data_IF_178384993639
#
_entry.id   IF_178384993639
#
_cell.length_a   1.000
_cell.length_b   1.000
_cell.length_c   1.000
_cell.angle_alpha   90.00
_cell.angle_beta   90.00
_cell.angle_gamma   90.00
#
_symmetry.space_group_name_H-M   'P 1'
#
loop_
_entity.id
_entity.type
_entity.pdbx_description
1 polymer ?
#
# COMPACT_ATOMS: atom_id res chain seq x y z
N UNK A 1 5.00 -41.93 -61.72
CA UNK A 1 3.88 -41.31 -61.01
C UNK A 1 4.08 -41.45 -59.69
N UNK A 2 3.24 -40.27 -58.59
CA UNK A 2 2.54 -40.55 -57.60
C UNK A 2 2.58 -41.87 -56.74
N UNK A 3 2.59 -41.68 -55.23
CA UNK A 3 2.60 -40.64 -54.30
C UNK A 3 3.28 -40.88 -53.19
N UNK A 4 3.52 -40.32 -52.43
CA UNK A 4 3.72 -39.53 -51.18
C UNK A 4 2.16 -39.92 -49.80
N UNK A 5 2.83 -39.67 -48.94
CA UNK A 5 2.16 -39.70 -47.91
C UNK A 5 1.84 -41.18 -47.34
N UNK A 6 1.91 -41.10 -45.87
CA UNK A 6 1.56 -41.95 -44.46
C UNK A 6 1.52 -43.71 -44.64
N UNK A 7 1.72 -44.29 -43.87
CA UNK A 7 1.44 -44.24 -42.50
C UNK A 7 0.86 -45.54 -42.48
N UNK A 8 0.68 -45.95 -41.01
CA UNK A 8 0.34 -45.89 -39.96
C UNK A 8 1.20 -47.10 -39.12
N UNK A 9 1.65 -46.78 -37.92
CA UNK A 9 1.52 -47.96 -36.39
C UNK A 9 2.86 -48.79 -36.34
N UNK A 10 3.32 -48.83 -35.00
CA UNK A 10 3.64 -50.27 -34.95
C UNK A 10 5.28 -50.38 -35.27
N UNK A 11 6.40 -49.40 -35.07
CA UNK A 11 7.74 -49.56 -34.08
C UNK A 11 7.56 -48.07 -32.76
N UNK A 12 7.84 -48.56 -31.51
CA UNK A 12 8.68 -47.88 -30.75
C UNK A 12 8.09 -48.94 -28.87
N UNK A 13 8.82 -49.63 -28.97
CA UNK A 13 8.72 -50.36 -27.58
C UNK A 13 9.62 -50.74 -26.78
N UNK A 14 9.77 -49.96 -25.75
CA UNK A 14 11.16 -50.45 -24.66
C UNK A 14 12.03 -49.48 -24.41
N UNK A 15 12.08 -48.58 -23.27
CA UNK A 15 12.56 -47.58 -22.87
C UNK A 15 11.57 -47.11 -21.37
N UNK A 16 12.10 -47.27 -20.32
CA UNK A 16 12.10 -46.11 -18.66
C UNK A 16 10.30 -46.00 -18.25
N UNK A 17 10.20 -46.93 -17.22
CA UNK A 17 9.37 -46.44 -16.85
C UNK A 17 9.35 -45.24 -15.75
N UNK A 18 9.45 -44.23 -15.61
CA UNK A 18 9.76 -43.48 -14.51
C UNK A 18 8.07 -42.68 -13.19
N UNK A 19 8.28 -43.03 -12.31
CA UNK A 19 7.01 -43.30 -11.64
C UNK A 19 7.12 -41.74 -10.90
N UNK A 20 5.84 -41.05 -11.93
CA UNK A 20 6.05 -40.01 -10.69
C UNK A 20 5.90 -39.47 -9.51
N UNK A 21 7.24 -38.66 -8.99
CA UNK A 21 7.26 -38.19 -7.64
C UNK A 21 7.22 -36.75 -7.14
N UNK A 22 6.35 -36.70 -6.17
CA UNK A 22 6.13 -35.39 -5.47
C UNK A 22 7.46 -34.82 -5.11
N UNK A 23 7.72 -33.36 -5.53
CA UNK A 23 8.85 -32.67 -5.05
C UNK A 23 8.96 -32.75 -3.82
N UNK A 24 9.84 -33.23 -3.16
CA UNK A 24 10.28 -33.06 -1.69
C UNK A 24 11.48 -31.93 -1.18
N UNK A 25 11.09 -31.53 -0.17
CA UNK A 25 12.01 -30.95 0.54
C UNK A 25 13.37 -31.21 0.52
N UNK A 26 14.25 -30.28 -0.29
CA UNK A 26 15.76 -30.23 -0.20
C UNK A 26 16.31 -29.92 -1.53
N UNK A 27 15.32 -29.90 -2.53
CA UNK A 27 15.54 -30.35 -4.33
C UNK A 27 15.89 -28.75 -4.84
N UNK A 28 16.49 -27.67 -3.88
CA UNK A 28 16.59 -26.62 -3.75
C UNK A 28 16.93 -26.24 -5.18
N UNK A 29 16.65 -25.63 -6.11
CA UNK A 29 17.37 -24.89 -7.29
C UNK A 29 17.96 -24.06 -6.69
N UNK A 30 19.72 -23.67 -7.21
CA UNK A 30 20.24 -22.55 -6.45
C UNK A 30 20.28 -21.52 -5.94
N UNK A 31 20.87 -21.48 -4.93
CA UNK A 31 20.30 -20.28 -4.15
C UNK A 31 20.69 -18.43 -4.86
N UNK A 32 19.62 -18.18 -5.29
CA UNK A 32 19.32 -16.90 -5.62
C UNK A 32 20.85 -15.70 -5.70
N UNK A 33 21.64 -15.56 -6.14
CA UNK A 33 23.52 -14.97 -6.41
C UNK A 33 23.85 -14.25 -7.21
N UNK A 34 23.61 -14.01 -8.07
CA UNK A 34 23.89 -12.93 -9.29
C UNK A 34 22.69 -12.09 -10.19
N UNK A 35 22.83 -10.73 -10.72
CA UNK A 35 21.99 -10.49 -11.17
C UNK A 35 22.09 -10.23 -13.06
N UNK A 36 22.90 -11.27 -13.14
CA UNK A 36 22.48 -11.86 -14.88
C UNK A 36 21.60 -12.23 -15.37
N UNK A 37 20.97 -10.77 -15.71
CA UNK A 37 19.90 -10.93 -16.66
C UNK A 37 20.39 -12.36 -17.66
N UNK A 38 19.35 -12.46 -18.64
CA UNK A 38 19.48 -13.30 -20.01
C UNK A 38 18.65 -12.73 -20.95
N UNK A 39 18.42 -11.45 -21.17
CA UNK A 39 17.69 -11.21 -22.17
C UNK A 39 18.12 -10.04 -23.44
N UNK A 40 19.13 -10.33 -24.52
CA UNK A 40 19.42 -9.79 -25.54
C UNK A 40 18.92 -8.61 -26.14
N UNK A 41 18.82 -7.53 -25.57
CA UNK A 41 18.38 -6.18 -26.81
C UNK A 41 19.00 -4.85 -26.84
N UNK A 42 19.65 -4.66 -25.69
CA UNK A 42 19.73 -2.89 -25.10
C UNK A 42 21.15 -2.55 -24.26
N UNK A 43 21.59 -1.28 -24.16
CA UNK A 43 22.14 -0.82 -23.39
C UNK A 43 21.53 -0.47 -21.95
N UNK A 44 21.42 -1.43 -20.84
CA UNK A 44 21.41 -0.60 -19.84
C UNK A 44 22.25 -0.13 -19.04
N UNK A 45 22.24 0.68 -18.32
CA UNK A 45 23.20 1.58 -17.60
C UNK A 45 22.68 1.90 -15.45
N UNK A 46 23.30 0.64 -15.20
CA UNK A 46 22.92 0.35 -13.90
C UNK A 46 23.71 1.68 -13.61
N UNK A 47 24.23 2.81 -13.39
CA UNK A 47 25.27 3.47 -12.53
C UNK A 47 23.99 4.63 -12.89
N UNK A 48 23.01 4.74 -13.84
CA UNK A 48 21.90 6.15 -13.63
C UNK A 48 21.05 5.57 -13.12
N UNK A 49 20.88 4.26 -12.32
CA UNK A 49 19.39 3.36 -11.23
C UNK A 49 20.49 3.09 -10.29
N UNK A 50 21.21 4.05 -9.50
CA UNK A 50 22.28 3.83 -8.90
C UNK A 50 21.71 3.52 -7.22
N UNK A 51 20.22 4.24 -7.35
CA UNK A 51 19.44 4.06 -6.13
C UNK A 51 18.33 2.98 -6.63
N UNK A 52 17.90 2.08 -6.96
CA UNK A 52 17.49 0.87 -7.64
C UNK A 52 18.76 -0.17 -7.30
N UNK A 53 19.94 0.07 -8.00
CA UNK A 53 20.67 -1.22 -7.99
C UNK A 53 21.02 -1.17 -6.27
N UNK A 54 21.47 -0.01 -5.32
CA UNK A 54 21.20 0.06 -4.06
C UNK A 54 20.41 -0.45 -3.04
N UNK A 55 19.11 -0.70 -3.65
CA UNK A 55 18.32 -1.22 -2.62
C UNK A 55 17.94 -2.54 -3.04
N UNK A 56 18.07 -3.47 -4.57
CA UNK A 56 18.72 -4.38 -4.78
C UNK A 56 19.98 -5.53 -3.63
N UNK A 57 20.97 -4.18 -3.64
CA UNK A 57 22.39 -4.67 -2.98
C UNK A 57 21.78 -4.32 -1.49
N UNK A 58 20.49 -3.92 -1.00
CA UNK A 58 20.46 -4.40 0.25
C UNK A 58 19.52 -5.31 0.39
N UNK A 59 18.37 -6.05 -0.34
CA UNK A 59 17.45 -7.37 -0.82
C UNK A 59 18.57 -8.46 -0.85
N UNK A 60 19.42 -8.42 -1.59
CA UNK A 60 19.88 -9.29 -1.46
C UNK A 60 21.43 -9.56 0.14
N UNK A 61 21.56 -8.65 0.80
CA UNK A 61 22.17 -9.00 2.30
C UNK A 61 21.56 -8.99 3.04
N UNK A 62 19.99 -8.64 2.79
CA UNK A 62 18.85 -9.52 3.63
C UNK A 62 18.50 -10.46 3.60
N UNK A 63 18.85 -11.08 2.51
CA UNK A 63 18.08 -12.86 2.24
C UNK A 63 19.87 -13.40 2.77
N UNK A 64 20.60 -12.70 3.24
CA UNK A 64 21.43 -13.50 4.49
C UNK A 64 21.30 -13.73 5.49
N UNK A 65 20.33 -13.12 5.91
CA UNK A 65 19.19 -13.42 7.25
C UNK A 65 17.89 -13.40 7.65
N UNK A 66 17.28 -13.20 6.73
CA UNK A 66 16.10 -13.33 7.31
C UNK A 66 15.24 -14.02 5.41
N UNK A 67 13.96 -15.01 6.16
CA UNK A 67 13.70 -15.85 4.96
C UNK A 67 11.82 -15.19 4.71
N UNK A 68 11.43 -15.58 2.79
CA UNK A 68 9.92 -14.79 2.72
C UNK A 68 9.22 -14.99 3.98
N UNK A 69 9.00 -15.92 5.02
CA UNK A 69 8.11 -16.22 5.99
C UNK A 69 8.49 -15.43 6.77
N UNK A 70 9.54 -14.27 7.44
CA UNK A 70 10.28 -14.06 7.83
C UNK A 70 9.79 -12.49 7.65
N UNK A 71 9.89 -12.22 6.18
CA UNK A 71 9.76 -10.68 5.83
C UNK A 71 7.94 -10.81 5.47
N UNK A 72 6.76 -11.59 5.31
CA UNK A 72 6.02 -11.81 5.50
C UNK A 72 5.05 -11.54 6.95
N UNK A 73 6.05 -12.38 7.86
CA UNK A 73 5.61 -11.43 9.79
C UNK A 73 5.72 -10.50 9.64
N UNK A 74 6.65 -9.48 9.12
CA UNK A 74 7.20 -8.39 9.78
C UNK A 74 5.95 -7.29 8.71
N UNK A 75 5.41 -7.97 7.56
CA UNK A 75 4.71 -7.26 6.78
C UNK A 75 2.81 -6.93 7.68
N UNK A 76 3.08 -8.55 8.07
CA UNK A 76 1.70 -8.34 9.29
C UNK A 76 1.51 -7.40 9.91
N UNK A 77 2.61 -7.21 10.73
CA UNK A 77 2.81 -6.02 11.99
C UNK A 77 2.62 -4.91 11.58
N UNK A 78 2.83 -4.48 9.79
CA UNK A 78 2.53 -3.21 9.36
C UNK A 78 1.06 -2.99 8.76
N UNK A 79 0.86 -3.84 8.32
CA UNK A 79 -0.88 -4.21 7.87
C UNK A 79 -2.09 -4.05 8.77
N UNK A 80 -1.23 -4.82 10.51
CA UNK A 80 -1.75 -4.48 11.61
C UNK A 80 -2.17 -3.28 12.40
N UNK A 81 -0.98 -2.01 12.13
CA UNK A 81 -1.01 -1.13 12.35
C UNK A 81 -1.71 0.10 11.52
N UNK A 82 -1.71 -0.33 10.62
CA UNK A 82 -2.56 0.64 9.42
C UNK A 82 -4.17 0.38 9.49
N UNK A 83 -4.70 -0.77 8.79
CA UNK A 83 -5.92 -1.22 8.24
C UNK A 83 -6.48 -1.32 9.86
N UNK A 84 -6.18 -1.57 11.04
CA UNK A 84 -6.65 -1.77 12.05
C UNK A 84 -7.49 -0.31 12.57
N UNK A 85 -6.07 0.94 12.59
CA UNK A 85 -6.91 2.16 12.59
C UNK A 85 -7.64 2.72 11.96
N UNK A 86 -7.68 2.00 10.48
CA UNK A 86 -8.44 2.75 9.32
C UNK A 86 -9.53 1.99 9.71
N UNK A 87 -9.61 0.76 9.97
CA UNK A 87 -11.13 0.09 9.65
C UNK A 87 -11.73 0.74 11.16
N UNK A 88 -11.15 0.92 12.59
CA UNK A 88 -11.86 1.43 13.61
C UNK A 88 -12.27 3.14 13.50
N UNK A 89 -11.06 4.17 12.76
CA UNK A 89 -11.56 5.32 11.88
C UNK A 89 -12.57 5.62 11.28
N UNK A 90 -12.72 4.55 9.94
CA UNK A 90 -13.87 4.67 9.48
C UNK A 90 -15.27 3.93 9.94
N UNK A 91 -14.89 2.54 10.63
CA UNK A 91 -16.32 2.04 10.69
C UNK A 91 -16.98 1.67 11.66
N UNK A 92 -16.06 1.74 12.74
CA UNK A 92 -16.44 2.08 14.19
C UNK A 92 -15.84 0.83 15.07
N UNK A 93 -15.54 -0.36 14.08
CA UNK A 93 -14.97 -1.59 14.32
C UNK A 93 -13.66 -1.84 14.34
N UNK A 94 -13.07 -2.87 15.02
CA UNK A 94 -11.32 -3.64 14.88
C UNK A 94 -11.67 -4.41 13.70
N UNK A 95 -10.36 -5.02 13.22
CA UNK A 95 -10.58 -6.28 12.52
C UNK A 95 -11.54 -7.39 12.80
N UNK A 96 -11.71 -8.10 12.32
CA UNK A 96 -12.24 -9.56 12.55
C UNK A 96 -11.51 -10.49 13.32
N UNK A 97 -11.73 -11.23 14.22
CA UNK A 97 -10.66 -12.26 15.14
C UNK A 97 -9.58 -12.85 13.78
N UNK A 98 -10.12 -13.53 12.95
CA UNK A 98 -9.72 -14.34 11.78
C UNK A 98 -8.39 -13.39 11.35
N UNK A 99 -8.40 -12.19 11.04
CA UNK A 99 -6.92 -11.06 10.52
C UNK A 99 -6.48 -10.87 12.20
N UNK A 100 -7.16 -10.76 13.11
CA UNK A 100 -6.89 -10.53 14.42
C UNK A 100 -5.64 -11.38 14.73
N UNK A 101 -6.02 -13.15 14.85
CA UNK A 101 -5.38 -14.09 15.22
C UNK A 101 -5.14 -13.76 16.90
N UNK A 102 -6.43 -13.84 17.30
CA UNK A 102 -5.68 -13.51 18.84
C UNK A 102 -5.10 -12.59 19.57
N UNK A 103 -4.79 -11.19 18.84
CA UNK A 103 -4.06 -10.39 19.18
C UNK A 103 -4.49 -9.28 20.02
N UNK A 104 -4.07 -8.67 20.94
CA UNK A 104 -4.72 -7.65 21.94
C UNK A 104 -5.27 -6.90 21.51
N UNK A 105 -6.45 -6.11 22.40
CA UNK A 105 -7.00 -4.57 22.25
C UNK A 105 -5.72 -3.65 22.29
N UNK A 106 -5.58 -3.19 21.47
CA UNK A 106 -4.47 -1.64 21.29
C UNK A 106 -5.90 -0.55 21.74
N UNK A 107 -4.54 0.18 22.01
CA UNK A 107 -5.33 1.57 22.79
C UNK A 107 -5.15 3.08 21.64
N UNK A 108 -6.09 3.61 21.93
CA UNK A 108 -6.49 5.12 21.05
C UNK A 108 -7.18 5.10 19.98
N UNK A 109 -8.16 3.85 19.88
CA UNK A 109 -9.42 3.74 19.18
C UNK A 109 -10.61 4.79 19.10
N UNK A 110 -11.04 5.15 18.20
CA UNK A 110 -12.29 6.02 18.00
C UNK A 110 -12.87 5.78 16.63
N UNK A 111 -14.19 6.23 16.28
CA UNK A 111 -14.87 6.50 15.18
C UNK A 111 -14.45 7.44 14.43
N UNK A 112 -13.51 8.45 13.43
CA UNK A 112 -14.01 9.70 13.07
C UNK A 112 -14.83 10.18 12.78
N UNK A 113 -14.89 11.51 13.33
CA UNK A 113 -15.78 12.37 12.72
C UNK A 113 -15.54 13.12 10.93
N UNK A 114 -15.77 12.06 10.20
CA UNK A 114 -15.71 12.32 9.03
C UNK A 114 -16.84 13.03 8.14
N UNK A 115 -16.61 13.88 6.98
CA UNK A 115 -18.24 14.47 6.30
C UNK A 115 -18.28 13.50 5.57
N UNK A 116 -19.39 13.76 4.65
CA UNK A 116 -20.11 12.60 3.53
C UNK A 116 -18.96 12.04 2.73
N UNK A 117 -18.28 12.80 2.20
CA UNK A 117 -17.06 12.78 0.98
C UNK A 117 -15.80 11.63 1.33
N UNK A 118 -15.54 11.93 2.33
CA UNK A 118 -14.15 11.81 2.95
C UNK A 118 -14.83 10.38 3.54
N UNK A 119 -15.53 10.64 4.28
CA UNK A 119 -15.90 8.54 4.42
C UNK A 119 -16.02 7.76 3.62
N UNK A 120 -16.94 7.99 2.40
CA UNK A 120 -17.03 6.83 1.49
C UNK A 120 -15.91 7.05 1.04
N UNK A 121 -14.98 7.76 0.73
CA UNK A 121 -13.33 7.27 0.04
C UNK A 121 -12.75 6.62 1.17
N UNK A 122 -12.42 7.06 2.27
CA UNK A 122 -11.57 6.04 2.98
C UNK A 122 -12.00 4.98 4.11
N UNK A 123 -13.45 4.86 3.42
CA UNK A 123 -14.16 3.35 4.22
C UNK A 123 -13.85 2.45 2.86
N UNK A 124 -13.87 3.19 1.90
CA UNK A 124 -12.86 1.81 0.23
C UNK A 124 -11.31 1.78 1.08
N UNK A 125 -10.57 2.50 1.18
CA UNK A 125 -9.28 2.00 2.05
C UNK A 125 -9.05 1.17 2.83
N UNK A 126 -10.00 1.65 3.82
CA UNK A 126 -10.10 0.63 5.26
C UNK A 126 -10.76 -0.81 4.79
N UNK A 127 -11.37 -1.06 3.68
CA UNK A 127 -11.50 -2.06 3.01
C UNK A 127 -10.53 -2.73 2.30
N UNK A 128 -9.71 -1.90 2.07
CA UNK A 128 -8.43 -2.38 0.95
C UNK A 128 -7.33 -3.32 2.00
N UNK A 129 -7.41 -2.26 3.23
CA UNK A 129 -6.37 -2.76 4.36
C UNK A 129 -6.79 -4.12 4.82
N UNK A 130 -8.37 -4.13 4.82
CA UNK A 130 -8.31 -5.62 5.60
C UNK A 130 -8.23 -6.91 4.33
N UNK A 131 -7.81 -6.50 2.73
CA UNK A 131 -7.63 -7.41 1.91
C UNK A 131 -6.00 -7.29 2.21
N UNK A 132 -5.34 -6.43 2.34
CA UNK A 132 -4.03 -6.56 2.89
C UNK A 132 -3.63 -7.62 3.88
N UNK A 133 -4.39 -6.74 5.15
CA UNK A 133 -4.29 -8.25 5.94
C UNK A 133 -4.64 -9.37 5.68
N UNK A 134 -5.39 -9.83 5.16
CA UNK A 134 -5.75 -11.00 4.41
C UNK A 134 -4.23 -11.47 3.93
N UNK A 135 -4.20 -11.07 2.87
CA UNK A 135 -3.56 -11.82 2.13
C UNK A 135 -2.08 -11.77 2.94
N UNK A 136 -1.62 -11.08 4.03
CA UNK A 136 -0.80 -11.90 4.90
C UNK A 136 -1.46 -13.10 5.36
N UNK A 137 -2.35 -13.16 5.67
CA UNK A 137 -2.40 -14.24 6.60
C UNK A 137 -2.59 -15.44 5.51
N UNK A 138 -3.21 -15.34 4.22
CA UNK A 138 -2.54 -16.65 2.91
C UNK A 138 -1.15 -16.65 2.42
N UNK A 139 -0.71 -15.60 3.00
CA UNK A 139 0.91 -15.93 2.11
C UNK A 139 1.63 -16.59 3.75
N UNK A 140 0.79 -16.95 4.34
CA UNK A 140 1.64 -17.99 5.69
C UNK A 140 1.45 -17.27 6.54
N UNK A 141 1.27 -15.63 7.24
CA UNK A 141 1.66 -15.40 8.39
C UNK A 141 0.79 -16.20 9.31
N UNK A 142 1.11 -16.26 10.53
CA UNK A 142 0.52 -16.71 11.48
C UNK A 142 0.70 -16.33 12.82
N UNK A 143 1.65 -15.03 12.97
CA UNK A 143 1.67 -14.55 14.03
C UNK A 143 -0.01 -13.28 14.68
N UNK A 144 0.05 -13.47 15.69
CA UNK A 144 -1.45 -12.40 15.96
C UNK A 144 -1.07 -10.91 15.87
N UNK A 145 -2.02 -9.98 15.55
CA UNK A 145 -1.26 -8.72 14.87
C UNK A 145 -1.02 -7.95 16.83
N UNK A 146 0.17 -7.26 16.63
CA UNK A 146 0.62 -6.53 17.64
C UNK A 146 0.10 -5.88 19.00
N UNK A 147 0.14 -5.45 19.75
CA UNK A 147 -0.12 -4.23 20.77
C UNK A 147 0.05 -2.91 20.23
N UNK A 148 -0.82 -1.99 19.76
CA UNK A 148 -0.54 -0.81 19.16
C UNK A 148 -1.08 0.38 20.20
N UNK A 149 -0.21 1.07 20.54
CA UNK A 149 -0.88 2.69 21.24
C UNK A 149 -1.06 3.52 20.11
N UNK A 150 -1.89 3.78 19.45
CA UNK A 150 -2.27 5.16 18.24
C UNK A 150 -2.09 6.54 19.35
N UNK A 151 -2.60 6.68 20.74
CA UNK A 151 -2.43 7.99 21.17
C UNK A 151 -0.98 8.19 21.39
N UNK A 152 -0.36 7.20 21.69
CA UNK A 152 1.20 7.29 21.54
C UNK A 152 1.87 7.54 20.35
N UNK A 153 1.43 6.65 19.48
CA UNK A 153 2.08 6.57 17.98
C UNK A 153 2.37 8.19 17.92
N UNK A 154 0.92 8.72 17.18
CA UNK A 154 0.88 9.91 16.63
C UNK A 154 1.02 11.04 17.60
N UNK A 155 1.13 11.14 18.85
CA UNK A 155 1.47 12.17 19.47
C UNK A 155 3.10 12.41 19.59
N UNK A 156 3.70 11.07 19.74
CA UNK A 156 5.20 10.91 19.07
C UNK A 156 5.91 11.57 18.05
N UNK A 157 5.25 10.96 16.97
CA UNK A 157 5.89 11.33 15.68
C UNK A 157 5.12 13.05 15.48
N UNK A 158 4.27 13.10 15.84
CA UNK A 158 3.95 14.71 15.59
C UNK A 158 4.83 15.99 16.88
N UNK A 159 5.02 15.04 17.94
CA UNK A 159 5.72 15.40 19.23
C UNK A 159 7.35 15.56 18.51
N UNK A 160 7.94 14.54 17.39
CA UNK A 160 9.27 14.78 16.63
C UNK A 160 9.43 15.83 15.45
N UNK A 161 8.02 15.75 15.11
CA UNK A 161 8.05 16.61 14.05
C UNK A 161 8.13 18.20 14.01
N UNK A 162 7.80 18.29 15.59
CA UNK A 162 7.93 20.24 15.33
C UNK A 162 9.27 20.12 16.73
N UNK A 163 9.89 18.65 16.74
CA UNK A 163 11.30 19.46 17.18
C UNK A 163 11.54 19.20 18.82
N UNK A 164 10.48 18.56 19.37
CA UNK A 164 10.52 18.34 20.81
C UNK A 164 11.30 17.06 21.37
N UNK A 165 11.66 17.33 22.62
CA UNK A 165 12.76 16.17 23.30
C UNK A 165 12.36 15.01 23.16
N UNK A 166 12.77 13.67 23.20
CA UNK A 166 12.22 12.35 23.46
C UNK A 166 11.41 12.37 24.64
N UNK A 167 9.90 11.56 24.45
CA UNK A 167 8.93 11.71 25.96
C UNK A 167 8.28 12.83 25.98
N UNK A 168 8.69 13.88 25.20
CA UNK A 168 7.73 15.48 25.27
C UNK A 168 6.67 14.73 23.96
N UNK A 169 5.16 15.34 23.95
CA UNK A 169 3.90 15.21 23.04
C UNK A 169 3.91 16.58 22.82
N UNK A 170 3.13 16.90 21.33
CA UNK A 170 2.75 18.07 21.09
C UNK A 170 1.62 18.98 21.92
N UNK A 171 1.00 18.14 22.69
CA UNK A 171 0.50 18.98 24.33
C UNK A 171 1.45 19.67 24.54
N UNK A 172 2.62 19.83 24.68
CA UNK A 172 3.93 20.16 25.54
C UNK A 172 3.73 22.15 24.72
N UNK A 173 2.81 22.04 23.31
CA UNK A 173 3.29 23.21 22.73
C UNK A 173 1.49 23.64 22.49
N UNK A 174 0.42 22.59 22.13
CA UNK A 174 -0.67 23.33 22.09
C UNK A 174 -2.05 23.52 23.41
N UNK A 175 -0.91 22.63 24.36
CA UNK A 175 -2.10 22.64 25.79
C UNK A 175 -3.31 21.27 25.41
N UNK A 176 -2.71 20.60 24.54
CA UNK A 176 -3.77 19.36 23.85
C UNK A 176 -2.76 18.14 23.36
N UNK A 177 -3.06 17.10 23.57
CA UNK A 177 -2.96 16.03 22.72
C UNK A 177 -3.47 15.86 21.25
N UNK A 178 -2.51 15.63 19.96
CA UNK A 178 -3.21 15.50 18.66
C UNK A 178 -4.61 14.01 18.85
N UNK A 179 -5.51 14.19 18.44
CA UNK A 179 -6.67 13.36 18.12
C UNK A 179 -6.82 13.50 16.74
N UNK A 180 -6.67 12.00 16.42
CA UNK A 180 -6.93 11.76 14.90
C UNK A 180 -8.31 11.96 13.97
N UNK A 181 -9.09 11.88 15.21
CA UNK A 181 -10.62 11.27 15.19
C UNK A 181 -11.36 12.64 14.62
N UNK A 182 -10.77 13.89 15.07
CA UNK A 182 -11.62 14.86 15.16
C UNK A 182 -12.81 15.33 14.04
N UNK A 183 -11.92 15.34 12.91
CA UNK A 183 -12.52 15.74 11.54
C UNK A 183 -11.52 14.82 10.51
N UNK A 184 -11.72 15.60 9.04
CA UNK A 184 -11.48 15.02 7.76
C UNK A 184 -9.89 15.42 7.76
N UNK A 185 -9.47 16.54 7.97
CA UNK A 185 -8.20 17.07 8.46
C UNK A 185 -7.16 16.28 8.76
N UNK A 186 -7.42 15.94 10.21
CA UNK A 186 -6.58 15.07 11.65
C UNK A 186 -6.63 13.93 11.13
N UNK A 187 -7.72 13.25 10.66
CA UNK A 187 -7.54 11.68 10.71
C UNK A 187 -6.73 11.31 8.87
N UNK A 188 -7.04 12.27 8.08
CA UNK A 188 -6.53 11.85 6.58
C UNK A 188 -4.95 12.29 7.04
N UNK A 189 -4.50 13.26 7.72
CA UNK A 189 -3.12 13.25 8.05
C UNK A 189 -2.58 11.70 8.80
N UNK A 190 -3.44 11.42 9.37
CA UNK A 190 -2.65 10.29 10.32
C UNK A 190 -3.34 9.27 9.30
N UNK A 191 -3.84 8.62 8.68
CA UNK A 191 -3.89 7.60 7.54
C UNK A 191 -2.97 7.82 6.80
N UNK A 192 -2.66 8.87 6.26
CA UNK A 192 -1.68 8.99 4.98
C UNK A 192 -0.50 8.87 5.94
N UNK A 193 -0.36 9.19 6.95
CA UNK A 193 1.09 9.21 7.80
C UNK A 193 1.70 7.79 8.05
N UNK A 194 0.23 6.54 7.88
CA UNK A 194 0.83 5.37 7.91
C UNK A 194 1.01 4.78 6.59
N UNK A 195 -0.12 4.98 5.70
CA UNK A 195 -0.58 4.50 4.06
C UNK A 195 1.21 4.71 3.22
N UNK A 196 1.70 5.69 2.99
CA UNK A 196 3.11 5.95 2.62
C UNK A 196 3.70 5.22 3.01
N UNK A 197 3.75 4.68 4.56
CA UNK A 197 4.94 3.50 4.80
C UNK A 197 4.63 2.20 4.73
N UNK A 198 3.34 1.83 4.03
CA UNK A 198 2.64 0.59 3.71
C UNK A 198 3.09 0.80 2.22
N UNK A 199 3.10 1.55 1.24
CA UNK A 199 3.09 1.89 -0.09
C UNK A 199 5.15 1.89 -0.70
N UNK A 200 5.33 2.67 0.10
CA UNK A 200 6.84 2.24 0.38
C UNK A 200 7.36 1.13 0.73
N UNK A 201 7.11 0.31 1.74
CA UNK A 201 7.34 -0.87 2.46
C UNK A 201 7.00 -1.54 1.76
N UNK A 202 5.94 -1.45 1.07
CA UNK A 202 5.63 -2.86 0.34
C UNK A 202 6.21 -3.10 -1.33
N UNK A 203 6.73 -1.16 -1.31
CA UNK A 203 7.87 -1.76 -2.68
C UNK A 203 8.96 -2.16 -2.15
N UNK A 204 9.60 -2.11 -1.01
CA UNK A 204 10.65 -2.21 -0.68
C UNK A 204 10.73 -3.82 -0.16
N UNK A 205 9.75 -4.62 0.54
CA UNK A 205 9.75 -6.13 0.79
C UNK A 205 9.71 -7.00 -0.83
N UNK A 206 8.82 -6.10 -1.86
CA UNK A 206 9.05 -6.73 -2.83
C UNK A 206 10.46 -6.75 -3.38
N UNK A 207 11.25 -6.02 -3.46
CA UNK A 207 12.71 -5.88 -3.70
C UNK A 207 13.42 -7.27 -3.21
N UNK A 208 12.90 -7.36 -1.95
CA UNK A 208 13.79 -8.29 -1.18
C UNK A 208 13.07 -9.61 -0.81
N UNK A 209 11.91 -10.33 -1.50
CA UNK A 209 11.35 -11.50 -1.71
C UNK A 209 11.73 -12.36 -2.57
N UNK A 210 11.95 -13.63 -2.14
CA UNK A 210 12.28 -14.42 -3.06
C UNK A 210 11.32 -15.56 -4.12
N UNK A 211 10.03 -16.06 -3.45
CA UNK A 211 8.76 -16.06 -3.83
C UNK A 211 8.49 -15.19 -4.85
N UNK A 212 8.22 -15.72 -6.13
CA UNK A 212 7.57 -14.86 -7.34
C UNK A 212 5.94 -14.50 -6.98
N UNK A 213 5.53 -15.52 -6.74
CA UNK A 213 3.76 -15.11 -5.84
C UNK A 213 3.67 -14.28 -4.91
N UNK A 214 4.76 -14.68 -3.74
CA UNK A 214 4.81 -13.44 -2.54
C UNK A 214 5.11 -12.17 -3.10
N UNK A 215 6.03 -11.90 -4.57
CA UNK A 215 6.91 -10.71 -4.76
C UNK A 215 5.50 -10.33 -5.94
N UNK A 216 4.40 -11.14 -6.48
CA UNK A 216 3.80 -10.42 -7.23
C UNK A 216 2.56 -9.80 -6.27
N UNK A 217 1.98 -10.54 -5.26
CA UNK A 217 1.03 -10.07 -4.59
C UNK A 217 1.26 -8.69 -3.44
N UNK A 218 2.77 -8.78 -2.83
CA UNK A 218 3.68 -7.74 -2.65
C UNK A 218 3.78 -6.33 -3.21
N UNK A 219 3.75 -6.59 -4.91
CA UNK A 219 3.81 -5.45 -5.87
C UNK A 219 2.48 -4.85 -6.09
N UNK A 220 1.29 -6.28 -6.18
CA UNK A 220 -0.02 -5.27 -6.23
C UNK A 220 -0.37 -4.94 -4.48
N UNK A 221 0.28 -5.00 -3.57
CA UNK A 221 0.05 -3.92 -2.05
C UNK A 221 0.69 -2.81 -2.20
N UNK A 222 2.25 -3.35 -2.75
CA UNK A 222 2.56 -1.61 -3.25
C UNK A 222 2.00 -0.68 -4.37
N UNK A 223 1.14 -1.11 -5.54
CA UNK A 223 0.37 -0.14 -6.10
C UNK A 223 -0.89 0.32 -5.37
N UNK A 224 -1.55 -0.62 -5.15
CA UNK A 224 -2.99 -0.15 -4.40
C UNK A 224 -2.88 0.60 -2.64
N UNK A 225 -1.52 0.71 -2.23
CA UNK A 225 -1.24 1.79 -1.33
C UNK A 225 -0.89 2.90 -1.51
N UNK A 226 -0.07 2.70 -3.06
CA UNK A 226 0.50 4.22 -3.64
C UNK A 226 -0.79 4.87 -4.14
N UNK A 227 -1.83 4.05 -4.96
CA UNK A 227 -3.14 4.63 -4.80
C UNK A 227 -4.22 5.53 -3.75
N UNK A 228 -4.05 4.50 -2.87
CA UNK A 228 -4.62 5.30 -1.78
C UNK A 228 -4.41 6.87 -1.31
N UNK A 229 -3.11 6.51 -0.70
CA UNK A 229 -2.38 7.53 -0.37
C UNK A 229 -2.51 9.24 -1.58
N UNK A 230 -2.74 8.71 -2.90
CA UNK A 230 -2.63 9.41 -3.68
C UNK A 230 -4.29 10.07 -3.54
N UNK A 231 -5.17 9.30 -3.16
CA UNK A 231 -6.57 9.85 -2.85
C UNK A 231 -6.75 10.62 -1.57
N UNK A 232 -6.08 10.39 -0.60
CA UNK A 232 -6.20 11.29 0.58
C UNK A 232 -5.09 12.53 0.32
N UNK A 233 -3.90 11.96 -0.22
CA UNK A 233 -3.16 13.67 -0.76
C UNK A 233 -3.97 14.49 -1.55
N UNK A 234 -4.97 14.09 -2.43
CA UNK A 234 -6.34 14.79 -2.96
C UNK A 234 -7.18 15.05 -2.04
N UNK A 235 -7.12 14.48 -0.76
CA UNK A 235 -7.99 15.33 0.26
C UNK A 235 -7.66 16.16 0.85
N UNK A 236 -6.50 15.96 1.10
CA UNK A 236 -5.42 17.08 1.93
C UNK A 236 -5.19 18.27 1.04
N UNK A 237 -5.22 18.17 -0.20
CA UNK A 237 -4.57 19.56 -1.05
C UNK A 237 -6.09 19.94 -1.27
N UNK A 238 -7.18 19.67 -0.96
CA UNK A 238 -8.51 19.93 -0.98
C UNK A 238 -8.37 21.00 0.06
N UNK A 239 -8.10 20.30 1.60
CA UNK A 239 -8.00 20.88 2.74
C UNK A 239 -6.97 21.83 3.09
N UNK A 240 -5.76 22.01 2.09
CA UNK A 240 -4.30 22.53 2.44
C UNK A 240 -4.42 23.65 3.20
N UNK A 241 -5.16 24.51 3.01
CA UNK A 241 -5.02 26.29 3.77
C UNK A 241 -6.38 26.43 5.34
N UNK A 242 -6.57 24.71 5.53
CA UNK A 242 -7.13 24.81 6.76
C UNK A 242 -6.45 24.57 7.73
N UNK A 243 -6.92 25.29 9.06
CA UNK A 243 -6.10 24.90 10.10
C UNK A 243 -6.09 23.66 11.00
N UNK A 244 -5.46 23.06 11.42
CA UNK A 244 -5.63 21.84 12.03
C UNK A 244 -5.74 21.66 13.56
N UNK A 245 -6.58 21.41 14.26
CA UNK A 245 -6.58 21.39 15.87
C UNK A 245 -5.46 20.27 16.25
N UNK A 246 -4.47 20.55 17.64
CA UNK A 246 -4.91 21.37 18.42
C UNK A 246 -3.72 22.40 17.94
N UNK A 247 -3.15 22.50 16.50
CA UNK A 247 -2.28 23.62 15.74
C UNK A 247 -3.10 24.82 15.26
N UNK A 248 -1.77 25.91 15.39
CA UNK A 248 -2.30 26.85 14.96
C UNK A 248 -1.60 26.82 13.48
N UNK A 249 -1.07 25.70 12.12
CA UNK A 249 -0.76 25.39 11.37
C UNK A 249 -1.88 24.88 10.22
N UNK A 250 -1.37 25.12 8.92
CA UNK A 250 -2.50 24.58 8.19
C UNK A 250 -1.99 23.38 7.31
N UNK A 251 -3.07 22.34 7.31
CA UNK A 251 -2.98 21.06 6.03
C UNK A 251 -1.27 20.82 5.96
N UNK A 252 -1.22 21.80 5.61
CA UNK A 252 0.03 21.75 3.88
C UNK A 252 0.93 21.57 5.16
N UNK A 253 1.33 22.39 6.34
CA UNK A 253 2.06 22.87 7.32
C UNK A 253 2.60 21.97 8.42
N UNK A 254 1.54 20.95 8.47
CA UNK A 254 1.38 20.07 9.23
C UNK A 254 1.79 18.93 8.84
N UNK A 255 1.47 18.11 8.05
CA UNK A 255 1.75 17.04 6.89
C UNK A 255 3.10 17.65 6.59
N UNK A 256 3.96 18.48 5.79
CA UNK A 256 5.09 18.84 5.62
C UNK A 256 6.27 18.75 6.66
N UNK A 257 5.79 19.23 8.03
CA UNK A 257 6.15 18.85 9.16
C UNK A 257 6.37 16.98 9.32
N UNK A 258 5.55 16.53 9.22
CA UNK A 258 5.37 15.27 9.33
C UNK A 258 6.24 14.24 8.46
N UNK A 259 6.52 14.53 7.06
CA UNK A 259 6.88 14.14 6.14
C UNK A 259 8.41 14.53 6.07
N UNK A 260 8.65 15.71 6.69
CA UNK A 260 10.01 15.90 6.76
C UNK A 260 10.85 15.27 8.15
N UNK A 261 10.26 15.04 9.25
CA UNK A 261 10.54 13.97 9.91
C UNK A 261 10.56 12.73 9.25
N UNK A 262 9.59 11.76 8.91
CA UNK A 262 9.88 10.83 8.32
C UNK A 262 11.11 10.70 7.45
N UNK A 263 11.44 11.33 6.62
CA UNK A 263 12.74 11.81 5.51
C UNK A 263 13.98 11.55 6.88
N UNK A 264 14.11 12.36 7.83
CA UNK A 264 14.99 12.19 8.88
C UNK A 264 14.78 11.06 9.33
N UNK A 265 14.38 10.01 9.25
CA UNK A 265 14.24 8.40 10.07
C UNK A 265 14.34 7.17 8.87
N UNK A 266 14.61 7.85 7.79
CA UNK A 266 15.31 6.68 6.85
C UNK A 266 16.35 6.66 5.85
N UNK A 267 16.77 7.86 6.23
CA UNK A 267 18.55 8.11 6.10
C UNK A 267 18.89 9.18 5.30
N UNK A 268 19.76 8.91 4.17
CA UNK A 268 20.29 9.82 3.24
C UNK A 268 19.68 10.37 1.94
N UNK A 269 18.31 9.57 1.82
CA UNK A 269 17.40 10.10 0.58
C UNK A 269 17.02 11.04 0.75
N UNK A 270 16.34 11.93 0.13
CA UNK A 270 15.73 13.02 0.17
C UNK A 270 14.05 12.24 -0.57
N UNK A 271 13.24 10.89 0.16
CA UNK A 271 12.32 10.13 -0.13
C UNK A 271 10.84 10.53 0.56
N UNK A 272 11.25 11.48 1.28
CA UNK A 272 10.00 11.54 1.69
C UNK A 272 9.21 13.18 1.48
N UNK A 273 8.06 13.49 1.21
CA UNK A 273 8.01 14.87 0.31
C UNK A 273 6.05 15.32 0.63
N UNK A 274 6.74 16.89 0.93
CA UNK A 274 4.97 17.11 1.44
C UNK A 274 3.43 17.26 0.61
N UNK A 275 2.61 17.48 0.70
CA UNK A 275 1.80 18.00 -0.28
C UNK A 275 1.81 19.05 -1.48
N UNK A 276 2.82 19.85 -1.09
CA UNK A 276 3.41 20.96 -1.66
C UNK A 276 4.48 20.22 -2.31
N UNK A 277 5.35 20.27 -2.79
CA UNK A 277 6.85 19.69 -3.44
C UNK A 277 7.80 20.93 -4.97
N UNK A 278 8.19 22.25 -3.71
CA UNK A 278 8.92 23.24 -4.92
C UNK A 278 10.50 22.42 -5.05
N UNK A 279 10.99 21.45 -4.94
CA UNK A 279 12.05 20.68 -4.96
C UNK A 279 12.59 20.37 -6.41
N UNK A 280 13.45 20.95 -7.21
CA UNK A 280 13.47 20.71 -8.70
C UNK A 280 14.12 19.23 -9.20
N UNK A 281 14.99 18.41 -7.39
CA UNK A 281 14.97 17.07 -8.18
C UNK A 281 13.80 16.09 -8.10
N UNK A 282 12.43 16.85 -7.35
CA UNK A 282 11.12 15.91 -7.38
C UNK A 282 10.19 16.31 -8.98
N UNK A 283 9.07 15.89 -9.11
CA UNK A 283 8.21 15.98 -10.00
C UNK A 283 7.32 16.68 -9.10
N UNK A 284 6.40 17.82 -9.64
CA UNK A 284 5.67 18.85 -9.00
C UNK A 284 5.21 19.54 -10.19
N UNK A 285 3.68 20.12 -10.28
CA UNK A 285 2.95 21.08 -11.29
C UNK A 285 3.75 22.57 -10.89
N UNK A 286 4.72 23.27 -11.50
CA UNK A 286 5.22 24.61 -11.35
C UNK A 286 3.95 25.38 -11.35
N UNK A 287 2.87 25.81 -10.99
CA UNK A 287 1.74 26.67 -10.30
C UNK A 287 1.44 26.75 -9.52
N UNK A 288 1.52 25.49 -9.04
CA UNK A 288 0.64 24.79 -7.81
C UNK A 288 1.35 23.97 -6.85
N UNK A 289 2.38 23.70 -7.31
CA UNK A 289 3.57 22.70 -6.15
C UNK A 289 2.82 21.27 -6.13
N UNK A 290 1.53 20.97 -6.96
CA UNK A 290 0.90 19.74 -6.32
C UNK A 290 1.59 18.50 -5.99
N UNK A 291 1.76 17.76 -5.26
CA UNK A 291 2.44 16.58 -4.82
C UNK A 291 1.80 15.17 -4.68
N UNK A 292 1.25 14.97 -5.94
CA UNK A 292 -0.17 13.45 -5.77
C UNK A 292 0.60 12.26 -5.08
N UNK A 293 2.06 12.13 -5.69
CA UNK A 293 2.17 10.78 -5.50
C UNK A 293 3.84 11.10 -5.41
N UNK A 294 4.19 10.80 -4.68
CA UNK A 294 5.81 11.27 -3.96
C UNK A 294 6.81 10.67 -5.05
N UNK A 295 7.29 11.16 -6.02
CA UNK A 295 8.34 10.54 -6.99
C UNK A 295 9.69 11.10 -7.00
N UNK A 296 10.63 10.66 -7.28
CA UNK A 296 11.74 11.10 -8.08
C UNK A 296 11.78 11.68 -9.21
N UNK A 297 12.70 12.57 -9.66
CA UNK A 297 12.27 13.26 -11.10
C UNK A 297 12.00 12.33 -12.31
N UNK A 298 12.17 10.79 -11.95
CA UNK A 298 12.00 9.98 -13.29
C UNK A 298 10.59 9.63 -12.73
N UNK A 299 9.76 10.01 -12.20
CA UNK A 299 8.37 9.31 -12.07
C UNK A 299 8.41 8.03 -11.04
N UNK A 300 9.42 7.63 -10.58
CA UNK A 300 9.73 6.31 -9.78
C UNK A 300 9.43 6.70 -8.14
N UNK A 301 8.31 5.82 -7.86
CA UNK A 301 8.19 5.83 -5.81
C UNK A 301 9.52 5.42 -5.41
N UNK A 302 9.19 5.93 -4.15
CA UNK A 302 10.74 5.32 -3.50
C UNK A 302 10.19 3.93 -2.37
N UNK A 303 10.98 3.38 -2.07
CA UNK A 303 10.80 2.04 -1.04
C UNK A 303 11.85 2.08 -0.13
N UNK A 304 11.12 1.40 1.00
CA UNK A 304 12.18 2.02 2.36
C UNK A 304 12.09 0.23 3.06
N UNK A 305 13.04 0.07 3.68
CA UNK A 305 13.54 -1.19 4.10
C UNK A 305 12.64 -1.52 4.87
N UNK A 306 12.67 -2.75 6.12
CA UNK A 306 11.87 -2.91 6.70
C UNK A 306 12.04 -1.76 8.24
N UNK A 307 13.61 -2.19 8.34
CA UNK A 307 14.32 -1.29 9.24
C UNK A 307 13.83 0.11 9.21
N UNK A 308 14.17 0.83 8.36
CA UNK A 308 13.70 2.26 7.76
C UNK A 308 12.29 2.74 8.54
N UNK A 309 11.41 1.94 8.03
CA UNK A 309 9.92 1.12 8.32
C UNK A 309 9.57 1.63 9.76
N UNK A 310 10.08 0.83 10.13
CA UNK A 310 10.60 0.56 12.09
C UNK A 310 10.95 1.52 12.47
N UNK A 311 12.01 2.49 12.38
CA UNK A 311 12.87 3.39 12.84
C UNK A 311 11.57 4.72 12.80
N UNK A 312 10.60 4.85 11.96
CA UNK A 312 9.57 5.72 12.46
C UNK A 312 8.53 5.69 13.30
N UNK A 313 8.12 4.00 12.68
CA UNK A 313 7.16 3.54 13.24
C UNK A 313 7.43 3.35 15.21
N UNK A 314 8.35 3.13 15.75
CA UNK A 314 9.26 3.59 16.86
C UNK A 314 9.73 4.68 17.15
N UNK A 315 10.31 5.37 16.30
CA UNK A 315 10.23 6.51 16.73
C UNK A 315 11.90 6.59 17.22
N UNK A 316 13.09 5.46 16.50
CA UNK A 316 14.00 5.64 16.28
C UNK A 316 14.73 4.50 17.83
N UNK A 317 13.53 4.03 18.38
CA UNK A 317 13.76 3.21 19.56
C UNK A 317 14.40 1.94 19.52
N UNK A 318 15.93 1.70 19.06
CA UNK A 318 17.10 0.86 18.57
C UNK A 318 16.37 -0.69 19.48
N UNK A 319 15.71 -0.64 20.71
CA UNK A 319 15.47 -1.66 21.63
C UNK A 319 14.18 -2.30 21.04
N UNK A 320 13.75 -1.90 19.33
CA UNK A 320 12.47 -2.56 19.40
C UNK A 320 11.33 -2.02 19.86
N UNK A 321 10.84 -1.10 20.91
CA UNK A 321 9.73 -0.61 21.30
C UNK A 321 9.68 0.84 21.98
N UNK A 322 8.96 1.27 20.89
CA UNK A 322 8.63 3.29 20.95
C UNK A 322 7.68 3.15 20.30
N UNK A 323 7.11 4.30 19.93
CA UNK A 323 6.58 5.02 19.24
C UNK A 323 4.74 4.23 19.18
N UNK A 324 4.41 3.65 18.05
CA UNK A 324 2.54 2.64 17.90
C UNK A 324 3.18 1.49 18.50
N UNK A 325 4.30 1.52 18.82
CA UNK A 325 4.94 -0.42 19.79
C UNK A 325 5.62 -0.25 20.69
N UNK A 326 4.78 0.39 22.31
CA UNK A 326 5.38 0.25 23.27
C UNK A 326 5.80 -1.16 23.50
N UNK A 327 5.25 -2.13 23.00
CA UNK A 327 5.28 -3.66 23.49
C UNK A 327 6.67 -4.28 22.49
N UNK A 328 7.07 -3.42 21.39
CA UNK A 328 7.49 -4.13 20.20
C UNK A 328 6.52 -5.40 19.17
N UNK A 329 7.28 -5.55 17.93
CA UNK A 329 6.22 -5.78 17.49
C UNK A 329 6.51 -7.63 16.94
N UNK A 330 5.82 -8.32 16.94
CA UNK A 330 6.23 -10.13 16.70
C UNK A 330 7.02 -10.41 14.93
N UNK A 331 7.33 -11.56 14.90
CA UNK A 331 8.43 -11.97 14.27
C UNK A 331 9.91 -12.07 14.49
N UNK A 332 10.34 -11.57 13.45
CA UNK A 332 12.65 -11.48 13.55
C UNK A 332 13.09 -10.50 13.25
N UNK A 333 12.37 -9.68 12.67
CA UNK A 333 12.18 -8.74 11.94
C UNK A 333 11.68 -7.17 12.36
N UNK A 334 12.22 -7.37 14.02
CA UNK A 334 11.38 -6.79 14.79
C UNK A 334 12.19 -5.55 15.88
N UNK A 335 13.18 -5.09 14.92
CA UNK A 335 13.63 -3.59 15.39
C UNK A 335 14.35 -2.28 14.28
N UNK A 336 14.47 -1.40 14.48
CA UNK A 336 15.13 -0.63 13.50
C UNK A 336 16.45 -0.69 13.37
N UNK A 337 17.08 -1.81 13.33
CA UNK A 337 18.30 -1.96 12.70
C UNK A 337 19.03 -3.70 12.35
N UNK A 338 19.74 -3.70 11.80
CA UNK A 338 20.77 -4.45 10.76
C UNK A 338 19.88 -5.13 9.50
N UNK A 339 19.92 -3.87 8.96
CA UNK A 339 20.05 -3.47 7.56
C UNK A 339 20.37 -2.47 7.05
N UNK A 340 21.60 -2.14 7.64
CA UNK A 340 22.47 -1.56 7.22
C UNK A 340 23.58 -1.95 6.08
N UNK A 341 23.96 -3.15 5.69
CA UNK A 341 24.80 -3.84 4.51
C UNK A 341 24.59 -3.79 3.52
N UNK A 342 25.09 -3.52 2.66
CA UNK A 342 24.88 -3.72 1.12
C UNK A 342 25.84 -4.57 0.67
N UNK A 343 25.40 -5.98 -0.44
CA UNK A 343 25.73 -7.24 -0.78
C UNK A 343 26.74 -6.51 -1.86
N UNK A 344 27.96 -6.85 -2.06
CA UNK A 344 28.87 -7.08 -2.88
C UNK A 344 28.07 -8.26 -4.22
N UNK A 345 26.94 -7.30 -4.97
CA UNK A 345 26.37 -8.55 -5.96
C UNK A 345 25.84 -7.83 -7.45
N UNK A 346 26.42 -6.51 -7.30
CA UNK A 346 26.56 -6.00 -8.93
C UNK A 346 27.68 -5.43 -9.56
N UNK A 347 28.50 -5.95 -8.89
CA UNK A 347 30.24 -5.21 -8.83
C UNK A 347 30.75 -6.54 -9.81
N UNK A 348 30.36 -7.55 -10.33
CA UNK A 348 30.20 -8.58 -11.36
C UNK A 348 30.25 -7.63 -12.88
N UNK A 349 28.73 -7.16 -12.61
CA UNK A 349 28.32 -6.17 -14.26
C UNK A 349 29.03 -5.89 -14.79
N UNK A 350 29.84 -6.03 -15.48
CA UNK A 350 30.54 -5.69 -16.65
C UNK A 350 30.14 -4.20 -17.68
N UNK A 351 28.55 -4.02 -16.99
CA UNK A 351 27.91 -2.80 -18.25
C UNK A 351 28.01 -3.34 -19.69
N UNK A 352 28.39 -4.85 -19.77
CA UNK A 352 27.97 -5.44 -21.55
C UNK A 352 26.62 -5.79 -20.91
N UNK A 353 25.52 -6.24 -22.13
CA UNK A 353 24.57 -6.12 -22.42
C UNK A 353 24.55 -8.14 -21.98
N UNK A 354 24.23 -8.19 -21.26
CA UNK A 354 24.28 -9.84 -20.14
C UNK A 354 22.86 -10.52 -20.70
N UNK A 355 22.75 -11.28 -21.79
CA UNK A 355 21.91 -11.61 -22.40
C UNK A 355 21.41 -12.61 -23.35
N UNK A 356 20.23 -13.12 -23.70
CA UNK A 356 19.29 -13.06 -25.00
C UNK A 356 18.24 -13.87 -24.78
N UNK A 357 17.17 -13.27 -25.49
CA UNK A 357 15.42 -13.78 -25.35
C UNK A 357 15.02 -15.37 -25.71
N UNK A 358 14.84 -16.21 -25.48
CA UNK A 358 14.54 -17.77 -25.62
C UNK A 358 13.62 -17.41 -27.11
N UNK A 359 13.61 -18.42 -27.50
CA UNK A 359 13.42 -18.68 -29.22
C UNK A 359 11.86 -18.94 -28.91
N UNK A 360 10.95 -18.82 -29.73
CA UNK A 360 9.60 -20.01 -29.71
C UNK A 360 9.72 -21.10 -29.32
N UNK A 361 10.87 -21.85 -30.17
CA UNK A 361 10.91 -23.51 -29.94
C UNK A 361 11.57 -23.38 -28.40
N UNK A 362 12.10 -22.74 -28.23
CA UNK A 362 13.14 -22.99 -26.56
C UNK A 362 11.77 -22.35 -25.65
N UNK A 363 10.97 -21.73 -25.55
CA UNK A 363 9.70 -21.47 -24.57
C UNK A 363 8.76 -22.57 -24.60
N UNK A 364 8.68 -23.40 -25.70
CA UNK A 364 7.23 -24.78 -26.27
C UNK A 364 6.31 -23.78 -26.52
N UNK A 365 4.78 -24.63 -26.04
CA UNK A 365 3.56 -23.82 -25.97
C UNK A 365 3.30 -23.06 -24.67
N UNK A 366 3.79 -21.18 -25.40
CA UNK A 366 3.17 -20.61 -24.50
C UNK A 366 1.84 -20.76 -23.96
N UNK A 367 1.36 -21.41 -22.93
CA UNK A 367 0.19 -21.39 -22.19
C UNK A 367 -0.66 -19.98 -22.48
N UNK A 368 -1.61 -20.40 -23.07
CA UNK A 368 -2.66 -18.56 -23.08
C UNK A 368 -3.02 -18.26 -21.77
N UNK A 369 -3.37 -16.91 -21.88
CA UNK A 369 -3.21 -16.06 -20.15
C UNK A 369 -4.01 -16.61 -19.36
N UNK A 370 -3.45 -17.37 -18.96
CA UNK A 370 -3.99 -18.25 -17.85
C UNK A 370 -5.05 -19.34 -18.69
N UNK A 371 -5.19 -20.46 -18.32
CA UNK A 371 -5.77 -21.39 -18.69
C UNK A 371 -7.23 -21.28 -18.71
N UNK A 372 -8.73 -21.70 -19.50
CA UNK A 372 -10.13 -21.32 -19.06
C UNK A 372 -10.23 -22.04 -17.84
N UNK A 373 -9.23 -22.78 -16.92
CA UNK A 373 -9.67 -23.11 -15.64
C UNK A 373 -9.19 -22.17 -14.52
N UNK A 374 -8.78 -20.75 -15.08
CA UNK A 374 -7.74 -19.99 -14.15
C UNK A 374 -8.62 -19.65 -12.99
N UNK A 375 -8.13 -19.20 -11.79
CA UNK A 375 -9.27 -19.50 -10.61
C UNK A 375 -10.08 -18.47 -10.74
N UNK A 376 -11.22 -18.80 -10.68
CA UNK A 376 -12.57 -18.65 -10.59
C UNK A 376 -12.96 -17.68 -9.67
N UNK A 377 -12.36 -17.51 -8.38
CA UNK A 377 -12.58 -16.28 -7.07
C UNK A 377 -11.49 -16.81 -6.23
N UNK A 378 -11.27 -15.65 -5.40
CA UNK A 378 -9.89 -15.60 -4.27
C UNK A 378 -10.81 -15.71 -3.13
N UNK A 379 -10.06 -17.32 -2.43
CA UNK A 379 -10.34 -17.23 -1.02
C UNK A 379 -10.54 -16.46 0.05
N UNK A 380 -12.24 -16.14 1.01
CA UNK A 380 -12.44 -15.01 1.48
C UNK A 380 -12.58 -13.56 0.42
N UNK A 381 -12.70 -13.85 -1.02
CA UNK A 381 -13.52 -12.48 -1.84
C UNK A 381 -14.24 -11.86 -1.41
N UNK A 382 -15.55 -12.92 -0.52
CA UNK A 382 -17.11 -12.37 -0.67
C UNK A 382 -17.05 -12.06 1.39
N UNK A 383 -15.68 -12.59 1.69
CA UNK A 383 -15.71 -12.14 3.66
C UNK A 383 -15.71 -10.66 3.88
N UNK A 384 -14.97 -9.91 2.88
CA UNK A 384 -14.55 -8.69 3.41
C UNK A 384 -16.01 -7.56 2.58
N UNK A 385 -16.56 -7.81 1.97
CA UNK A 385 -17.55 -6.62 1.07
C UNK A 385 -19.04 -6.92 0.79
N UNK A 386 -19.25 -8.11 0.59
CA UNK A 386 -20.93 -8.68 0.77
C UNK A 386 -21.63 -8.52 1.86
N UNK A 387 -20.95 -8.37 2.85
CA UNK A 387 -21.81 -7.86 3.94
C UNK A 387 -22.68 -6.68 4.20
N UNK A 388 -21.84 -5.68 3.09
CA UNK A 388 -22.89 -4.17 3.11
C UNK A 388 -23.49 -3.71 2.05
N UNK A 389 -23.65 -4.38 0.67
CA UNK A 389 -25.04 -4.22 -0.35
C UNK A 389 -24.53 -4.80 -1.66
N UNK A 390 -25.70 -5.48 -2.00
CA UNK A 390 -25.90 -6.06 -3.63
C UNK A 390 -26.71 -7.23 -3.70
N UNK A 391 -27.72 -7.33 -4.78
CA UNK A 391 -27.37 -8.91 -5.19
C UNK A 391 -26.25 -9.21 -5.78
N UNK A 392 -26.35 -10.96 -5.91
CA UNK A 392 -24.83 -11.74 -6.48
C UNK A 392 -24.48 -11.36 -8.38
N UNK A 393 -23.58 -11.22 -8.32
CA UNK A 393 -23.25 -11.30 -9.28
C UNK A 393 -23.31 -12.56 -10.21
N UNK A 394 -23.97 -12.49 -11.25
CA UNK A 394 -24.26 -14.47 -12.36
C UNK A 394 -22.89 -14.38 -12.21
N UNK A 395 -21.81 -14.38 -12.62
CA UNK A 395 -20.19 -14.63 -12.46
C UNK A 395 -20.29 -14.45 -14.71
N UNK A 396 -21.10 -13.69 -15.05
CA UNK A 396 -21.16 -13.44 -16.46
C UNK A 396 -19.97 -11.72 -16.72
N UNK A 397 -19.33 -11.87 -17.56
CA UNK A 397 -19.16 -10.32 -17.98
C UNK A 397 -20.16 -9.31 -18.45
N UNK A 398 -21.48 -9.78 -18.50
CA UNK A 398 -22.70 -8.99 -19.28
C UNK A 398 -23.57 -8.12 -17.77
N UNK A 399 -23.19 -8.59 -16.30
CA UNK A 399 -23.63 -8.21 -15.17
C UNK A 399 -22.55 -7.75 -13.96
N UNK A 400 -21.07 -8.18 -14.48
CA UNK A 400 -19.96 -6.95 -14.12
C UNK A 400 -20.37 -5.74 -14.32
N UNK A 401 -20.01 -5.26 -12.69
CA UNK A 401 -20.38 -3.68 -12.51
C UNK A 401 -21.73 -3.08 -13.16
N UNK A 402 -22.62 -3.91 -13.34
CA UNK A 402 -23.90 -3.11 -13.96
C UNK A 402 -25.06 -3.29 -12.51
N UNK A 403 -24.81 -2.91 -11.50
CA UNK A 403 -25.53 -2.42 -10.34
C UNK A 403 -25.90 -1.07 -10.23
N UNK A 404 -27.38 -0.57 -10.69
CA UNK A 404 -27.81 0.16 -10.50
C UNK A 404 -29.65 -0.55 -10.27
N UNK A 405 -30.03 0.19 -9.34
CA UNK A 405 -30.44 1.52 -8.55
C UNK A 405 -30.45 1.42 -6.97
N UNK A 406 -29.22 1.74 -6.64
CA UNK A 406 -29.21 2.56 -5.36
C UNK A 406 -30.03 3.66 -5.41
N UNK A 407 -31.16 3.97 -4.99
CA UNK A 407 -31.79 4.94 -4.83
C UNK A 407 -31.14 5.90 -3.63
N UNK A 408 -29.85 6.64 -3.31
CA UNK A 408 -29.78 7.40 -2.57
C UNK A 408 -28.20 8.40 -2.52
N UNK A 409 -27.14 7.67 -3.62
CA UNK A 409 -25.72 8.38 -3.20
C UNK A 409 -25.37 8.98 -4.59
N UNK A 410 -25.93 8.82 -5.37
CA UNK A 410 -25.25 9.49 -6.35
C UNK A 410 -26.33 10.79 -7.01
N UNK A 411 -26.46 12.00 -6.11
CA UNK A 411 -27.35 12.89 -6.65
C UNK A 411 -26.09 13.46 -7.14
N UNK A 412 -26.88 14.08 -8.45
CA UNK A 412 -25.81 14.96 -9.81
C UNK A 412 -25.34 16.40 -8.94
N UNK A 413 -24.70 16.84 -9.46
CA UNK A 413 -24.72 18.55 -9.59
C UNK A 413 -25.56 19.58 -9.57
N UNK A 414 -26.39 18.66 -10.59
CA UNK A 414 -27.66 19.41 -11.09
C UNK A 414 -28.67 19.07 -10.16
N UNK A 415 -28.98 17.69 -9.21
CA UNK A 415 -29.86 17.58 -8.21
C UNK A 415 -29.38 18.37 -7.42
N UNK A 416 -28.60 18.93 -6.78
CA UNK A 416 -28.33 19.62 -5.89
C UNK A 416 -28.72 21.38 -6.05
N UNK A 417 -28.08 21.50 -7.52
CA UNK A 417 -28.17 22.91 -7.49
C UNK A 417 -30.01 23.58 -7.37
N UNK A 418 -30.76 22.16 -8.33
CA UNK A 418 -31.85 22.68 -9.04
C UNK A 418 -32.68 22.15 -6.75
N UNK A 419 -32.49 21.81 -6.06
CA UNK A 419 -33.04 21.62 -4.82
C UNK A 419 -32.57 23.16 -4.25
N UNK A 420 -31.68 23.67 -4.51
CA UNK A 420 -31.26 24.99 -3.85
C UNK A 420 -31.32 25.80 -4.44
N UNK A 421 -32.15 25.57 -5.94
CA UNK A 421 -33.61 26.34 -6.94
C UNK A 421 -34.68 26.34 -6.00
N UNK A 422 -35.01 25.53 -5.85
CA UNK A 422 -36.40 25.03 -4.87
C UNK A 422 -36.58 25.66 -3.71
N UNK A 423 -35.20 26.10 -3.24
CA UNK A 423 -35.22 26.29 -1.79
C UNK A 423 -35.18 27.62 -1.54
N UNK A 424 -34.68 28.53 -2.09
CA UNK A 424 -34.46 29.46 -2.48
C UNK A 424 -35.93 30.61 -3.28
N UNK A 425 -36.24 29.76 -4.40
CA UNK A 425 -37.64 29.97 -4.27
C UNK A 425 -38.88 30.09 -3.80
N UNK A 426 -39.03 28.75 -3.12
CA UNK A 426 -39.68 28.62 -2.08
C UNK A 426 -40.15 29.98 -0.82
N UNK A 427 -38.78 30.33 -0.15
CA UNK A 427 -38.29 31.31 0.84
C UNK A 427 -38.43 32.33 0.48
N UNK A 428 -38.39 32.81 -0.81
CA UNK A 428 -38.07 34.47 -1.39
C UNK A 428 -39.46 35.11 -0.90
N UNK A 429 -39.80 36.08 -0.38
CA UNK A 429 -40.85 37.24 0.11
C UNK A 429 -41.34 37.94 -0.83
N UNK A 430 -40.42 38.34 -1.74
CA UNK A 430 -40.30 39.39 -3.01
C UNK A 430 -40.63 38.56 -4.11
N UNK A 431 -41.10 37.16 -4.27
CA UNK A 431 -40.76 36.76 -5.91
C UNK A 431 -41.37 34.94 -5.53
N UNK A 432 -42.47 34.96 -5.37
CA UNK A 432 -43.43 33.58 -5.74
C UNK A 432 -43.24 32.91 -7.43
N UNK A 433 -42.27 32.04 -7.64
CA UNK A 433 -42.47 31.39 -8.79
C UNK A 433 -43.62 30.89 -9.08
N UNK A 434 -44.47 30.87 -10.44
CA UNK A 434 -45.63 29.61 -10.54
C UNK A 434 -45.85 28.15 -10.26
N UNK A 435 -46.84 27.89 -9.81
CA UNK A 435 -46.68 26.22 -9.02
C UNK A 435 -46.19 25.80 -10.02
N UNK A 436 -46.30 25.86 -11.44
CA UNK A 436 -46.12 24.84 -12.64
C UNK A 436 -44.54 24.88 -13.32
N UNK A 437 -44.09 26.22 -13.02
CA UNK A 437 -42.16 26.21 -13.12
C UNK A 437 -41.75 25.69 -11.90
N UNK A 438 -42.57 25.86 -10.86
CA UNK A 438 -41.65 24.39 -9.77
C UNK A 438 -41.86 23.04 -10.08
N UNK A 439 -42.99 22.57 -10.84
CA UNK A 439 -43.14 21.14 -11.21
C UNK A 439 -42.33 20.62 -12.27
N UNK A 440 -41.79 21.65 -13.38
CA UNK A 440 -40.97 21.18 -14.15
C UNK A 440 -39.75 20.83 -13.66
N UNK A 441 -39.50 22.09 -12.99
CA UNK A 441 -37.71 21.79 -12.62
C UNK A 441 -37.61 20.90 -11.43
#
# INVERSE_FOLDING_TARGET
MHKVMLAVLCILALGASVLAAPFGPGSGMLPVGNLRTVDNGGPYDLTALNTQAAHVKAAIAARGEFTDKDIIDFLTNVECVEGRFDTYGTQGKDFTNDLLMGGPTSKGFAKANLSPRTRTLLEEVALSEQGHALFTRQAGSTIPCPYVDYDAGFNSILGAAYGLAPGETIEKLFGKKWDPYVNDATFTISMLTLEELGATGNKGLASIMTNPILQDGLSGLACTATAFAAVERSILFDLRDEIVPPTNETVAQVFARISAYRDSMDGPQFDDQGLLNTDPRMIAVPESYVNNIPTDVRGLSFARTPQMNLNILMIGAQNGKGGFFPKGIQGKINKPVGFDKLAEATEDWNGLREAEQMSLKELGEIPGPITQEGPSSVPGEKSLTQDFSGPKEDETYLTRGYETPSKGYFRTSVDQALDTLRHALGKNPFYKAPEETIKEL
#
